data_IF_167814467327
#
_entry.id   IF_167814467327
#
_cell.length_a   1.000
_cell.length_b   1.000
_cell.length_c   1.000
_cell.angle_alpha   90.00
_cell.angle_beta   90.00
_cell.angle_gamma   90.00
#
_symmetry.space_group_name_H-M   'P 1'
#
loop_
_entity.id
_entity.type
_entity.pdbx_description
1 polymer ?
#
# COMPACT_ATOMS: atom_id res chain seq x y z
N UNK A 1 -30.72 10.76 35.58
CA UNK A 1 -30.35 9.56 36.76
C UNK A 1 -29.84 8.04 35.68
N UNK A 2 -29.00 7.31 36.36
CA UNK A 2 -29.07 6.38 35.06
C UNK A 2 -29.70 5.07 36.03
N UNK A 3 -30.19 4.42 35.09
CA UNK A 3 -31.12 3.07 35.32
C UNK A 3 -30.13 2.29 36.36
N UNK A 4 -30.96 1.26 36.86
CA UNK A 4 -30.20 -0.11 37.75
C UNK A 4 -29.98 -1.03 36.15
N UNK A 5 -30.81 -0.72 34.94
CA UNK A 5 -29.72 -1.45 33.87
C UNK A 5 -29.04 -0.83 33.29
N UNK A 6 -29.11 0.55 33.39
CA UNK A 6 -27.98 1.16 32.56
C UNK A 6 -26.56 0.85 33.58
N UNK A 7 -26.85 0.65 35.13
CA UNK A 7 -25.45 0.29 36.16
C UNK A 7 -25.05 -1.18 35.64
N UNK A 8 -26.18 -2.18 35.37
CA UNK A 8 -25.47 -3.69 35.06
C UNK A 8 -25.02 -3.82 33.37
N UNK A 9 -25.30 -2.89 32.47
CA UNK A 9 -24.13 -2.81 31.51
C UNK A 9 -23.23 -2.06 31.40
N UNK A 10 -22.86 -1.17 32.49
CA UNK A 10 -21.85 -0.60 32.85
C UNK A 10 -20.79 -1.58 33.57
N UNK A 11 -21.16 -2.66 34.26
CA UNK A 11 -20.52 -3.18 35.32
C UNK A 11 -20.24 -4.96 34.32
N UNK A 12 -20.90 -5.12 33.27
CA UNK A 12 -20.65 -6.27 32.11
C UNK A 12 -19.69 -5.61 31.22
N UNK A 13 -19.50 -4.23 31.07
CA UNK A 13 -18.81 -3.95 30.03
C UNK A 13 -17.34 -3.62 31.01
N UNK A 14 -17.26 -2.97 32.49
CA UNK A 14 -15.74 -3.31 33.24
C UNK A 14 -15.64 -4.56 33.04
N UNK A 15 -16.34 -6.17 33.65
CA UNK A 15 -15.66 -7.34 34.19
C UNK A 15 -15.22 -8.03 32.31
N UNK A 16 -16.04 -7.26 31.50
CA UNK A 16 -15.20 -7.86 30.28
C UNK A 16 -14.29 -7.33 29.49
N UNK A 17 -13.64 -6.02 29.92
CA UNK A 17 -12.82 -5.21 29.42
C UNK A 17 -11.31 -6.14 30.82
N UNK A 18 -12.08 -6.49 31.48
CA UNK A 18 -10.60 -6.95 32.68
C UNK A 18 -10.11 -8.52 31.93
N UNK A 19 -11.04 -9.41 31.28
CA UNK A 19 -10.84 -11.03 30.39
C UNK A 19 -9.95 -10.98 29.30
N UNK A 20 -9.92 -9.46 28.62
CA UNK A 20 -9.33 -9.27 27.17
C UNK A 20 -7.66 -9.29 27.56
N UNK A 21 -7.17 -10.00 26.88
CA UNK A 21 -5.69 -9.64 26.53
C UNK A 21 -5.07 -8.66 26.69
N UNK A 22 -3.77 -8.05 27.18
CA UNK A 22 -3.62 -7.07 26.83
C UNK A 22 -2.84 -6.23 25.38
N UNK A 23 -2.71 -6.88 24.69
CA UNK A 23 -2.61 -6.72 23.26
C UNK A 23 -4.00 -6.46 22.28
N UNK A 24 -5.49 -6.78 23.20
CA UNK A 24 -6.24 -6.35 22.92
C UNK A 24 -7.10 -5.25 23.28
N UNK A 25 -6.60 -4.73 24.68
CA UNK A 25 -7.26 -3.39 25.12
C UNK A 25 -5.83 -2.17 24.29
N UNK A 26 -4.86 -2.72 23.81
CA UNK A 26 -3.85 -1.90 23.18
C UNK A 26 -4.32 -1.51 21.70
N UNK A 27 -5.13 -2.24 21.36
CA UNK A 27 -5.45 -2.23 20.24
C UNK A 27 -6.31 -1.02 19.98
N UNK A 28 -7.59 -0.27 21.56
CA UNK A 28 -8.15 0.63 21.46
C UNK A 28 -7.74 1.34 22.09
N UNK A 29 -6.25 1.52 22.29
CA UNK A 29 -5.58 3.37 22.31
C UNK A 29 -6.14 3.77 21.29
N UNK A 30 -6.57 4.80 21.23
CA UNK A 30 -7.47 5.67 20.29
C UNK A 30 -6.14 6.62 19.54
N UNK A 31 -4.81 6.62 20.56
CA UNK A 31 -3.71 7.60 20.62
C UNK A 31 -2.43 6.67 19.61
N UNK A 32 -2.62 5.20 19.68
CA UNK A 32 -1.74 4.60 18.58
C UNK A 32 -2.11 4.42 17.31
N UNK A 33 -1.21 4.17 16.48
CA UNK A 33 -0.94 4.10 14.90
C UNK A 33 -0.88 2.60 14.81
N UNK A 34 -1.91 1.98 13.98
CA UNK A 34 -2.31 1.00 13.82
C UNK A 34 -0.80 0.16 12.85
N UNK A 35 -0.17 -1.08 13.71
CA UNK A 35 1.22 -1.19 12.66
C UNK A 35 1.65 -3.07 12.44
N UNK A 36 1.87 -2.89 11.35
CA UNK A 36 2.16 -4.46 11.01
C UNK A 36 3.59 -4.96 10.73
N UNK A 37 3.86 -5.71 11.22
CA UNK A 37 4.99 -6.24 10.87
C UNK A 37 5.33 -6.97 9.25
N UNK A 38 6.26 -6.49 8.60
CA UNK A 38 6.50 -6.65 7.95
C UNK A 38 7.80 -8.69 8.19
N UNK A 39 6.94 -9.58 7.79
CA UNK A 39 7.11 -10.86 8.54
C UNK A 39 8.47 -11.26 8.19
N UNK A 40 9.27 -10.69 7.19
CA UNK A 40 10.93 -11.25 7.22
C UNK A 40 11.62 -10.55 8.00
N UNK A 41 11.38 -9.14 8.29
CA UNK A 41 12.27 -8.43 8.90
C UNK A 41 11.88 -8.05 10.63
N UNK A 42 10.72 -8.19 10.62
CA UNK A 42 9.67 -7.62 11.80
C UNK A 42 9.60 -6.04 11.84
N UNK A 43 10.22 -5.53 10.58
CA UNK A 43 10.06 -3.88 11.28
C UNK A 43 8.39 -3.65 10.69
N UNK A 44 7.90 -3.01 11.74
CA UNK A 44 6.85 -2.12 11.88
C UNK A 44 6.36 -1.18 10.89
N UNK A 45 4.98 -1.19 9.88
CA UNK A 45 4.88 -0.46 9.05
C UNK A 45 3.28 0.24 9.28
N UNK A 46 2.87 1.16 9.32
CA UNK A 46 1.26 1.65 9.60
C UNK A 46 0.50 0.82 8.77
N UNK A 47 -0.53 0.18 8.60
CA UNK A 47 -1.01 0.16 8.11
C UNK A 47 -2.04 1.06 6.64
N UNK A 48 -1.82 2.26 6.80
CA UNK A 48 -2.08 3.33 5.91
C UNK A 48 -1.35 3.59 5.37
N UNK A 49 -1.47 3.54 3.99
CA UNK A 49 -0.09 4.39 3.14
C UNK A 49 -0.68 5.08 2.22
N UNK A 50 0.30 5.69 1.26
CA UNK A 50 -0.59 6.72 0.21
C UNK A 50 0.19 6.49 -1.20
N UNK A 51 -1.13 6.22 -2.07
CA UNK A 51 -1.02 5.42 -3.18
C UNK A 51 -0.71 6.63 -4.53
N UNK A 52 0.29 7.02 -5.46
CA UNK A 52 0.49 8.09 -6.23
C UNK A 52 -0.13 8.03 -7.19
N UNK A 53 -1.14 6.90 -8.02
CA UNK A 53 -1.52 6.78 -8.96
C UNK A 53 -2.95 7.20 -9.28
N UNK A 54 -3.61 7.57 -10.24
CA UNK A 54 -5.20 8.22 -10.60
C UNK A 54 -4.79 9.98 -9.91
N UNK A 55 -5.69 10.00 -9.00
CA UNK A 55 -5.75 11.54 -8.50
C UNK A 55 -4.24 12.06 -8.46
N UNK A 56 -3.83 11.40 -7.91
CA UNK A 56 -2.23 12.07 -6.96
C UNK A 56 -1.52 12.30 -8.72
N UNK A 57 -1.36 11.34 -9.27
CA UNK A 57 -0.72 11.48 -10.92
C UNK A 57 -1.39 12.45 -12.00
N UNK A 58 -2.75 13.35 -12.13
CA UNK A 58 -2.82 14.52 -12.44
C UNK A 58 -2.70 15.35 -11.78
N UNK A 59 -2.73 15.95 -10.45
CA UNK A 59 -2.28 17.28 -9.70
C UNK A 59 -0.96 16.82 -9.68
N UNK A 60 0.39 16.01 -9.89
CA UNK A 60 1.27 15.91 -10.45
C UNK A 60 2.50 16.42 -11.59
N UNK A 61 1.14 15.95 -12.48
CA UNK A 61 0.73 17.15 -13.82
C UNK A 61 0.57 18.51 -14.09
N UNK A 62 0.14 19.02 -13.06
CA UNK A 62 -0.67 20.32 -13.13
C UNK A 62 0.93 21.26 -12.92
N UNK A 63 0.45 22.91 -12.78
CA UNK A 63 1.65 23.86 -12.73
C UNK A 63 1.94 23.72 -11.15
N UNK A 64 0.54 23.35 -10.29
CA UNK A 64 0.73 23.52 -8.91
C UNK A 64 0.37 22.18 -8.25
N UNK A 65 1.59 21.94 -7.04
CA UNK A 65 1.64 20.41 -6.62
C UNK A 65 1.29 20.90 -5.20
N UNK A 66 1.05 22.01 -4.53
CA UNK A 66 1.06 22.48 -3.35
C UNK A 66 0.12 21.49 -2.33
N UNK A 67 -1.27 20.99 -2.97
CA UNK A 67 -1.85 20.16 -2.66
C UNK A 67 -1.33 19.07 -2.14
N UNK A 68 -0.39 18.43 -3.48
CA UNK A 68 0.53 16.99 -3.00
C UNK A 68 2.15 17.20 -2.10
N UNK A 69 1.93 18.17 -1.57
CA UNK A 69 2.95 18.84 -0.61
C UNK A 69 2.10 18.36 0.65
N UNK A 70 0.65 19.07 1.01
CA UNK A 70 -0.07 18.81 2.37
C UNK A 70 -0.49 17.45 2.33
N UNK A 71 -0.85 17.03 1.56
CA UNK A 71 -0.84 15.88 1.68
C UNK A 71 0.05 14.55 2.28
N UNK A 72 1.08 14.69 1.78
CA UNK A 72 2.15 13.82 2.16
C UNK A 72 2.71 14.37 3.31
N UNK A 73 2.57 15.51 4.13
CA UNK A 73 3.12 16.19 5.43
C UNK A 73 2.02 15.65 5.98
N UNK A 74 0.68 16.16 5.45
CA UNK A 74 -0.28 15.06 6.56
C UNK A 74 -0.32 13.74 7.38
N UNK A 75 0.06 13.19 5.78
CA UNK A 75 0.71 11.93 5.76
C UNK A 75 1.22 11.22 6.62
N UNK A 76 2.17 11.88 6.82
CA UNK A 76 3.70 11.46 7.77
C UNK A 76 3.44 12.32 9.49
N UNK A 77 3.02 13.21 9.41
CA UNK A 77 2.45 13.75 10.01
C UNK A 77 1.43 13.50 11.41
N UNK A 78 0.89 12.35 10.94
CA UNK A 78 0.12 11.19 11.16
C UNK A 78 0.45 9.97 11.66
N UNK A 79 1.66 9.91 11.64
CA UNK A 79 2.35 8.35 11.49
C UNK A 79 2.25 7.70 10.30
N UNK A 80 1.77 8.16 9.13
CA UNK A 80 1.30 7.15 7.99
C UNK A 80 3.23 7.45 7.32
N UNK A 81 3.74 6.31 6.90
CA UNK A 81 5.10 6.45 6.06
C UNK A 81 4.98 6.26 4.70
N UNK A 82 4.07 5.07 4.22
CA UNK A 82 4.48 4.33 2.96
C UNK A 82 4.06 5.43 1.82
N UNK A 83 4.51 5.23 1.05
CA UNK A 83 4.10 6.24 -0.51
C UNK A 83 4.54 5.26 -1.52
N UNK A 84 3.63 4.37 -2.11
CA UNK A 84 3.53 3.69 -3.52
C UNK A 84 3.46 4.52 -4.47
N UNK A 85 4.26 4.29 -5.55
CA UNK A 85 4.53 5.26 -7.04
C UNK A 85 4.88 4.29 -7.76
N UNK A 86 5.28 4.90 -9.02
CA UNK A 86 5.42 3.95 -10.37
C UNK A 86 6.29 4.84 -11.73
N UNK A 87 7.29 4.30 -12.19
CA UNK A 87 7.60 4.85 -13.60
C UNK A 87 6.56 5.14 -14.32
N UNK A 88 5.74 4.41 -14.37
CA UNK A 88 4.10 4.72 -15.33
C UNK A 88 3.27 5.26 -14.60
N UNK A 89 3.45 5.96 -13.52
CA UNK A 89 2.60 7.25 -13.13
C UNK A 89 2.57 8.72 -13.65
N UNK A 90 3.39 9.39 -14.96
CA UNK A 90 3.28 10.14 -14.74
C UNK A 90 5.11 10.63 -14.44
N UNK A 91 4.18 11.90 -14.16
CA UNK A 91 5.09 12.75 -13.11
C UNK A 91 5.06 12.36 -11.86
N UNK A 92 4.54 11.58 -11.08
CA UNK A 92 4.06 11.49 -9.70
C UNK A 92 5.38 10.65 -8.90
N UNK A 93 5.90 9.85 -9.61
CA UNK A 93 7.23 9.20 -9.34
C UNK A 93 8.40 10.51 -8.92
N UNK A 94 8.57 11.69 -10.16
CA UNK A 94 9.48 12.39 -9.98
C UNK A 94 8.84 13.66 -8.84
N UNK A 95 8.03 14.22 -9.25
CA UNK A 95 6.86 15.29 -7.84
C UNK A 95 7.12 14.76 -6.99
N UNK A 96 6.57 13.70 -6.39
CA UNK A 96 7.14 12.79 -5.00
C UNK A 96 8.13 13.10 -4.33
N UNK A 97 9.49 12.58 -5.22
CA UNK A 97 10.97 12.52 -5.05
C UNK A 97 11.57 14.21 -4.49
N UNK A 98 10.65 15.13 -5.30
CA UNK A 98 11.08 16.59 -5.53
C UNK A 98 10.47 17.17 -4.22
N UNK A 99 9.56 16.88 -3.74
CA UNK A 99 8.21 17.19 -2.49
C UNK A 99 9.14 16.94 -1.11
N UNK A 100 9.78 15.52 -1.34
CA UNK A 100 10.40 14.85 -0.15
C UNK A 100 11.59 15.58 -0.35
N UNK A 101 12.51 15.84 -1.14
CA UNK A 101 13.37 16.29 -0.53
C UNK A 101 13.57 17.85 -0.07
N UNK A 102 12.94 18.80 -1.09
CA UNK A 102 12.64 20.25 -1.07
C UNK A 102 12.07 20.57 0.32
N UNK A 103 11.14 19.77 1.43
CA UNK A 103 10.83 20.10 2.26
C UNK A 103 11.60 18.64 3.45
N UNK A 104 12.59 18.07 3.36
CA UNK A 104 13.34 17.23 4.07
C UNK A 104 12.84 16.16 4.60
N UNK A 105 11.61 15.98 4.12
CA UNK A 105 11.09 14.49 4.79
C UNK A 105 11.54 13.27 3.83
N UNK A 106 12.32 12.86 3.01
CA UNK A 106 12.66 11.90 2.17
C UNK A 106 12.93 10.13 2.76
N UNK A 107 13.78 11.07 4.01
CA UNK A 107 13.98 10.02 5.16
C UNK A 107 12.79 9.29 5.79
N UNK A 108 11.89 10.08 5.93
CA UNK A 108 10.73 9.71 7.44
C UNK A 108 9.96 8.76 6.00
N UNK A 109 9.93 8.90 4.45
CA UNK A 109 9.00 8.18 3.77
C UNK A 109 9.76 6.38 3.75
N UNK A 110 8.28 5.64 3.65
CA UNK A 110 9.30 4.07 3.34
C UNK A 110 8.28 4.25 1.42
N UNK A 111 9.41 4.36 0.86
CA UNK A 111 9.52 4.40 -0.73
C UNK A 111 8.94 3.09 -1.33
N UNK A 112 7.86 3.26 -1.67
CA UNK A 112 7.52 1.82 -3.18
C UNK A 112 7.72 2.12 -3.93
N UNK A 113 8.10 1.70 -4.92
CA UNK A 113 8.60 2.06 -6.40
C UNK A 113 8.63 0.60 -7.42
N UNK A 114 8.08 0.92 -8.39
CA UNK A 114 7.77 -0.23 -9.36
C UNK A 114 8.72 -0.47 -10.97
N UNK A 115 9.54 -1.54 -11.12
CA UNK A 115 9.77 -1.93 -12.75
C UNK A 115 9.11 -2.26 -13.23
N UNK A 116 8.75 -1.77 -14.94
CA UNK A 116 8.35 -2.62 -16.03
C UNK A 116 8.65 -1.69 -16.99
N UNK A 117 9.81 -2.18 -17.58
CA UNK A 117 10.58 -2.15 -18.81
C UNK A 117 9.89 -3.21 -20.40
N UNK A 118 8.83 -3.86 -19.93
CA UNK A 118 7.87 -4.50 -20.88
C UNK A 118 7.87 -3.44 -21.89
N UNK A 119 7.07 -3.56 -23.31
CA UNK A 119 6.91 -2.57 -24.29
C UNK A 119 5.22 -3.19 -23.84
N UNK A 120 4.59 -1.96 -23.78
CA UNK A 120 2.78 -1.79 -23.39
C UNK A 120 2.33 -2.98 -24.58
N UNK A 121 1.81 -4.08 -24.43
CA UNK A 121 1.09 -4.91 -25.29
C UNK A 121 1.81 -5.88 -26.41
N UNK A 122 3.40 -5.76 -25.95
CA UNK A 122 4.34 -6.31 -26.29
C UNK A 122 3.88 -7.94 -25.60
N UNK A 123 3.87 -9.10 -26.30
CA UNK A 123 4.78 -10.46 -25.58
C UNK A 123 6.18 -10.81 -25.51
N UNK A 124 7.28 -9.67 -25.88
CA UNK A 124 8.33 -9.83 -26.08
C UNK A 124 9.00 -9.50 -24.47
N UNK A 125 9.78 -10.01 -24.12
CA UNK A 125 11.30 -9.98 -22.73
C UNK A 125 10.63 -8.74 -22.54
N UNK A 126 11.48 -8.11 -21.27
CA UNK A 126 11.92 -6.57 -21.07
C UNK A 126 13.68 -6.63 -22.04
N UNK A 127 14.24 -5.33 -22.11
CA UNK A 127 15.24 -5.39 -22.54
C UNK A 127 16.18 -4.82 -20.95
N UNK A 128 17.26 -5.91 -20.87
CA UNK A 128 17.56 -5.56 -19.38
C UNK A 128 18.78 -4.12 -18.89
N UNK A 129 18.97 -3.51 -20.42
CA UNK A 129 19.28 -2.14 -20.76
C UNK A 129 18.25 -0.92 -19.97
N UNK A 130 17.21 -1.35 -20.65
CA UNK A 130 15.37 -0.37 -20.13
C UNK A 130 15.62 -1.07 -19.18
N UNK A 131 15.20 -2.15 -18.31
CA UNK A 131 14.69 -2.28 -16.86
C UNK A 131 16.09 -1.36 -16.09
N UNK A 132 17.65 -1.53 -16.27
CA UNK A 132 18.61 -0.96 -15.59
C UNK A 132 18.45 0.70 -15.38
N UNK A 133 17.67 1.07 -16.68
CA UNK A 133 18.13 2.39 -16.80
C UNK A 133 16.50 3.10 -16.06
N UNK A 134 15.24 2.13 -16.10
CA UNK A 134 14.51 2.65 -15.64
C UNK A 134 14.49 2.31 -13.62
N UNK A 135 15.46 1.15 -13.29
CA UNK A 135 15.85 1.65 -11.74
C UNK A 135 16.81 2.59 -11.14
N UNK A 136 17.46 3.15 -12.07
CA UNK A 136 18.50 4.02 -11.85
C UNK A 136 17.90 5.19 -11.91
N UNK A 137 16.87 6.02 -12.57
CA UNK A 137 15.86 6.73 -13.23
C UNK A 137 15.14 6.71 -11.68
N UNK A 138 14.51 5.88 -11.05
CA UNK A 138 13.62 5.91 -9.82
C UNK A 138 14.54 6.13 -8.94
N UNK A 139 15.71 5.56 -8.77
CA UNK A 139 16.79 6.48 -7.73
C UNK A 139 17.12 7.45 -7.95
N UNK A 140 17.27 7.97 -8.91
CA UNK A 140 17.72 9.75 -9.06
C UNK A 140 16.44 10.62 -8.66
N UNK A 141 15.05 10.36 -9.19
CA UNK A 141 13.94 11.08 -9.06
C UNK A 141 13.84 10.96 -7.58
N UNK A 142 13.53 9.48 -7.03
CA UNK A 142 13.50 10.00 -5.81
C UNK A 142 14.23 10.23 -4.46
N UNK A 143 15.31 9.99 -5.23
CA UNK A 143 17.01 10.91 -4.64
C UNK A 143 17.06 10.59 -2.62
N UNK A 144 16.75 8.87 -3.04
CA UNK A 144 17.07 7.54 -1.75
C UNK A 144 17.59 6.89 -2.14
N UNK A 145 18.57 6.57 -1.90
CA UNK A 145 19.32 4.97 -1.66
C UNK A 145 19.71 4.63 -0.54
N UNK A 146 19.57 3.38 0.15
CA UNK A 146 18.76 2.55 -0.44
C UNK A 146 17.11 2.70 -0.41
N UNK A 147 16.90 2.36 -1.67
CA UNK A 147 14.77 2.19 -1.55
C UNK A 147 14.25 1.30 -0.59
N UNK A 148 13.55 1.51 -0.16
CA UNK A 148 12.68 0.55 0.55
C UNK A 148 12.25 -0.36 -0.19
N UNK A 149 11.25 -0.31 -1.38
CA UNK A 149 10.62 -1.65 -1.48
C UNK A 149 10.71 -1.00 -3.36
N UNK A 150 11.15 -2.01 -4.04
CA UNK A 150 10.87 -2.20 -5.27
C UNK A 150 10.16 -3.25 -6.28
N UNK A 151 8.98 -3.16 -6.49
CA UNK A 151 8.06 -4.35 -7.45
C UNK A 151 8.45 -4.52 -8.38
N UNK A 152 7.98 -5.88 -9.29
CA UNK A 152 7.93 -5.96 -10.64
C UNK A 152 6.83 -5.75 -10.80
N UNK A 153 6.04 -4.48 -11.53
CA UNK A 153 4.62 -4.45 -12.23
C UNK A 153 3.63 -5.44 -12.51
N UNK A 154 2.73 -5.65 -12.10
CA UNK A 154 1.82 -6.46 -12.67
C UNK A 154 2.53 -7.77 -13.55
N UNK A 155 3.15 -8.38 -12.81
CA UNK A 155 3.72 -9.78 -12.74
C UNK A 155 4.48 -9.45 -14.48
N UNK A 156 5.02 -8.49 -14.80
CA UNK A 156 4.97 -8.14 -16.61
C UNK A 156 6.69 -8.96 -16.13
N UNK A 157 7.36 -9.83 -17.33
CA UNK A 157 9.01 -10.73 -17.09
C UNK A 157 9.32 -10.47 -15.98
N UNK A 158 8.40 -11.36 -15.27
CA UNK A 158 9.43 -12.07 -13.88
C UNK A 158 11.03 -12.07 -14.37
N UNK A 159 11.44 -13.30 -14.73
CA UNK A 159 13.15 -13.73 -14.82
C UNK A 159 13.54 -12.53 -14.90
N UNK A 160 13.63 -11.56 -16.20
CA UNK A 160 14.35 -10.34 -16.55
C UNK A 160 14.66 -9.55 -15.12
N UNK A 161 13.11 -8.77 -15.41
CA UNK A 161 13.15 -7.91 -14.04
C UNK A 161 13.38 -8.06 -12.49
N UNK A 162 12.54 -9.31 -12.20
CA UNK A 162 13.19 -9.59 -10.93
C UNK A 162 14.23 -10.27 -10.76
N UNK A 163 14.91 -10.66 -11.63
CA UNK A 163 17.17 -10.94 -11.77
C UNK A 163 17.37 -9.28 -11.03
N UNK A 164 17.25 -8.06 -11.91
CA UNK A 164 17.73 -7.21 -11.36
C UNK A 164 17.53 -6.08 -10.39
N UNK A 165 15.94 -6.36 -10.02
CA UNK A 165 15.76 -6.08 -8.62
C UNK A 165 16.37 -6.93 -7.59
N UNK A 166 16.78 -8.26 -7.74
CA UNK A 166 17.58 -9.11 -6.59
C UNK A 166 18.65 -8.83 -6.76
N UNK A 167 19.47 -8.51 -7.37
CA UNK A 167 20.94 -8.01 -7.67
C UNK A 167 21.37 -6.68 -6.85
N UNK A 168 20.31 -5.99 -7.25
CA UNK A 168 20.16 -4.11 -6.53
C UNK A 168 19.63 -4.67 -5.05
N UNK A 169 18.95 -5.69 -4.52
CA UNK A 169 19.15 -6.21 -2.99
C UNK A 169 20.22 -6.72 -2.30
N UNK A 170 20.86 -7.52 -3.18
CA UNK A 170 22.33 -8.53 -2.82
C UNK A 170 23.13 -7.03 -2.61
N UNK A 171 23.11 -6.14 -3.42
CA UNK A 171 24.19 -4.87 -3.75
C UNK A 171 23.81 -3.97 -2.21
N UNK A 172 22.48 -4.19 -1.67
CA UNK A 172 21.73 -3.17 -0.36
C UNK A 172 21.78 -2.10 -1.01
N UNK A 173 21.22 -1.65 -1.92
CA UNK A 173 20.97 -0.43 -2.43
C UNK A 173 19.14 -0.57 -3.04
N UNK A 174 18.71 -1.90 -2.62
CA UNK A 174 17.26 -1.88 -2.15
C UNK A 174 17.07 -3.04 -0.92
N UNK A 175 16.20 -2.55 -0.03
CA UNK A 175 16.09 -3.20 1.15
C UNK A 175 15.01 -4.34 0.72
N UNK A 176 14.04 -4.19 0.44
CA UNK A 176 12.54 -5.44 -0.13
C UNK A 176 12.80 -5.37 -1.71
N UNK A 177 12.13 -6.72 -1.81
CA UNK A 177 11.19 -6.54 -3.40
C UNK A 177 10.19 -7.49 -3.73
N UNK A 178 9.60 -6.96 -4.80
CA UNK A 178 8.17 -8.32 -4.90
C UNK A 178 7.76 -7.83 -6.05
N UNK A 179 6.42 -8.03 -6.57
CA UNK A 179 5.65 -8.29 -7.51
C UNK A 179 4.35 -7.22 -7.55
N UNK A 180 3.87 -7.54 -8.00
CA UNK A 180 2.20 -6.74 -8.18
C UNK A 180 1.12 -7.27 -9.16
N UNK A 181 -0.15 -7.39 -8.77
CA UNK A 181 -0.91 -7.92 -9.74
C UNK A 181 -2.76 -7.65 -9.40
N UNK A 182 -3.46 -6.41 -9.57
CA UNK A 182 -4.98 -5.98 -9.84
C UNK A 182 -5.89 -6.46 -10.33
N UNK A 183 -4.98 -7.77 -11.31
CA UNK A 183 -6.17 -8.45 -12.13
C UNK A 183 -6.56 -9.88 -11.65
N UNK A 184 -7.91 -10.13 -11.17
CA UNK A 184 -7.65 -11.54 -10.71
C UNK A 184 -7.21 -12.47 -11.44
N UNK A 185 -7.52 -12.67 -12.80
CA UNK A 185 -7.21 -13.83 -13.61
C UNK A 185 -6.11 -13.88 -14.08
N UNK A 186 -4.86 -13.14 -13.01
CA UNK A 186 -3.65 -13.39 -13.05
C UNK A 186 -2.98 -13.39 -12.10
N UNK A 187 -4.02 -14.02 -10.87
CA UNK A 187 -3.51 -14.82 -9.46
C UNK A 187 -2.95 -16.11 -9.65
N UNK A 188 -3.51 -16.94 -10.57
CA UNK A 188 -2.89 -18.22 -11.02
C UNK A 188 -1.05 -17.95 -11.12
N UNK A 189 -0.50 -16.82 -11.85
CA UNK A 189 0.96 -16.63 -12.26
C UNK A 189 1.25 -16.10 -10.65
N UNK A 190 0.52 -15.01 -10.16
CA UNK A 190 0.77 -14.81 -8.76
C UNK A 190 1.50 -15.38 -7.90
N UNK A 191 0.61 -16.50 -7.47
CA UNK A 191 0.60 -17.60 -6.65
C UNK A 191 2.21 -18.12 -7.08
N UNK A 192 2.23 -19.03 -8.69
CA UNK A 192 3.55 -19.51 -8.75
C UNK A 192 4.41 -18.29 -8.64
N UNK A 193 4.73 -17.45 -8.67
CA UNK A 193 6.00 -16.50 -8.14
C UNK A 193 6.03 -16.10 -7.20
N UNK A 194 4.96 -16.28 -6.07
CA UNK A 194 5.16 -15.86 -4.57
C UNK A 194 5.77 -17.73 -4.10
N UNK A 195 5.74 -18.63 -4.99
CA UNK A 195 6.63 -19.89 -4.31
C UNK A 195 8.06 -19.88 -5.37
N UNK A 196 8.15 -19.16 -5.92
CA UNK A 196 9.51 -19.44 -7.11
C UNK A 196 10.33 -18.71 -6.56
N UNK A 197 9.95 -17.44 -6.54
CA UNK A 197 11.00 -16.25 -6.51
C UNK A 197 10.70 -15.82 -4.48
N UNK A 198 12.15 -15.73 -3.94
CA UNK A 198 12.34 -14.78 -2.68
C UNK A 198 11.76 -13.39 -2.40
N UNK A 199 10.59 -13.19 -3.05
CA UNK A 199 9.85 -11.55 -2.54
C UNK A 199 9.44 -11.85 -1.45
N UNK A 200 9.65 -10.34 -0.72
CA UNK A 200 9.37 -9.80 0.61
C UNK A 200 7.66 -9.24 0.55
N UNK A 201 6.97 -8.86 -0.65
CA UNK A 201 5.97 -8.71 -0.52
C UNK A 201 5.20 -8.62 -1.70
N UNK A 202 3.93 -8.45 -1.79
CA UNK A 202 2.86 -8.59 -3.07
C UNK A 202 2.07 -7.02 -3.11
N UNK A 203 1.54 -6.81 -4.28
CA UNK A 203 0.73 -5.93 -4.47
C UNK A 203 -0.92 -6.55 -5.08
N UNK A 204 -1.58 -5.99 -4.27
CA UNK A 204 -3.03 -6.56 -4.83
C UNK A 204 -4.25 -5.94 -5.05
N UNK A 205 -5.19 -5.86 -5.60
CA UNK A 205 -6.53 -5.51 -5.40
C UNK A 205 -7.55 -5.88 -4.47
N UNK A 206 -7.47 -5.48 -3.66
CA UNK A 206 -8.81 -6.03 -2.64
C UNK A 206 -9.91 -4.82 -2.18
N UNK A 207 -10.65 -5.09 -1.95
CA UNK A 207 -11.64 -3.70 -1.74
C UNK A 207 -12.88 -4.67 -0.90
N UNK A 208 -14.05 -3.96 -0.74
CA UNK A 208 -15.08 -4.44 0.10
C UNK A 208 -16.21 -4.91 -0.67
N UNK A 209 -15.72 -4.22 -2.54
CA UNK A 209 -16.66 -5.08 -3.00
C UNK A 209 -16.05 -6.30 -4.41
N UNK A 210 -14.73 -6.22 -4.01
CA UNK A 210 -13.62 -6.94 -4.52
C UNK A 210 -12.65 -7.95 -3.64
N UNK A 211 -13.13 -9.01 -3.33
CA UNK A 211 -12.85 -9.73 -2.14
C UNK A 211 -11.31 -10.81 -2.66
N UNK A 212 -11.88 -11.24 -4.14
CA UNK A 212 -11.13 -12.56 -4.77
C UNK A 212 -9.63 -12.57 -4.03
N UNK A 213 -9.30 -11.90 -3.97
CA UNK A 213 -7.81 -12.02 -3.06
C UNK A 213 -7.49 -12.60 -2.36
N UNK A 214 -9.28 -12.86 -1.08
CA UNK A 214 -8.89 -13.41 -0.28
C UNK A 214 -9.16 -14.65 -0.30
N UNK A 215 -9.50 -15.56 -1.15
CA UNK A 215 -9.84 -17.05 -1.44
C UNK A 215 -8.38 -17.80 -1.44
N UNK A 216 -7.38 -17.43 -1.91
CA UNK A 216 -6.31 -17.50 -2.28
C UNK A 216 -4.93 -17.01 -1.77
N UNK A 217 -4.84 -16.04 -2.34
CA UNK A 217 -3.85 -14.91 -2.32
C UNK A 217 -3.12 -14.02 -1.22
N UNK A 218 -4.36 -14.07 -0.24
CA UNK A 218 -3.93 -13.50 0.95
C UNK A 218 -3.63 -14.83 2.08
N UNK A 219 -4.05 -15.68 2.17
CA UNK A 219 -3.66 -16.85 3.06
C UNK A 219 -1.96 -17.32 2.48
N UNK A 220 -2.21 -17.58 1.09
CA UNK A 220 -0.41 -18.05 0.61
C UNK A 220 0.13 -16.93 0.88
N UNK A 221 0.04 -15.42 0.97
CA UNK A 221 0.94 -14.69 1.48
C UNK A 221 1.46 -14.66 2.89
N UNK A 222 0.54 -15.05 4.19
CA UNK A 222 0.36 -15.24 5.23
C UNK A 222 1.53 -16.84 5.39
N UNK A 223 1.33 -17.77 4.58
CA UNK A 223 1.83 -19.09 4.86
C UNK A 223 3.14 -19.23 4.70
N UNK A 224 3.69 -18.17 3.46
CA UNK A 224 5.15 -17.77 2.58
C UNK A 224 5.74 -16.54 3.63
N UNK A 225 4.95 -16.17 4.65
CA UNK A 225 5.43 -14.43 5.46
C UNK A 225 6.20 -13.36 4.03
N UNK A 226 4.91 -13.20 3.39
CA UNK A 226 4.98 -11.98 2.36
C UNK A 226 3.97 -11.09 3.09
N UNK A 227 4.72 -9.98 3.32
CA UNK A 227 3.37 -8.89 3.35
C UNK A 227 2.93 -8.16 1.92
N UNK A 228 2.05 -7.57 2.34
CA UNK A 228 1.10 -6.82 1.44
C UNK A 228 0.72 -6.03 1.19
N UNK A 229 0.56 -5.25 0.08
CA UNK A 229 0.20 -4.08 -0.03
C UNK A 229 -1.25 -3.92 -0.60
N UNK A 230 -2.09 -3.41 0.02
CA UNK A 230 -3.72 -3.52 -0.64
C UNK A 230 -3.76 -2.22 -1.34
N UNK A 231 -4.01 -2.45 -2.97
CA UNK A 231 -4.65 -1.74 -3.82
C UNK A 231 -5.85 -1.18 -4.00
N UNK A 232 -5.91 -0.25 -4.53
CA UNK A 232 -7.44 0.33 -4.86
C UNK A 232 -8.89 0.09 -3.84
N UNK A 233 -8.19 0.06 -2.35
CA UNK A 233 -9.29 -0.46 -1.49
C UNK A 233 -10.55 0.43 -1.41
N UNK A 234 -10.95 1.28 -2.47
CA UNK A 234 -12.30 2.05 -2.88
C UNK A 234 -12.82 1.68 -4.26
N UNK A 235 -12.02 0.79 -4.77
CA UNK A 235 -12.18 0.65 -6.24
C UNK A 235 -12.05 1.60 -7.41
N UNK A 236 -11.08 2.14 -7.04
CA UNK A 236 -10.85 3.42 -8.02
C UNK A 236 -11.72 4.39 -8.24
N UNK A 237 -12.78 4.33 -6.83
CA UNK A 237 -13.94 5.66 -6.59
C UNK A 237 -15.47 5.03 -7.21
N UNK A 238 -14.96 3.35 -7.67
CA UNK A 238 -16.52 2.64 -8.27
C UNK A 238 -17.52 2.68 -6.48
N UNK A 239 -16.64 2.90 -5.34
CA UNK A 239 -17.65 2.40 -4.06
C UNK A 239 -18.37 3.95 -4.20
N UNK A 240 -17.97 4.73 -4.38
CA UNK A 240 -18.32 6.47 -4.00
C UNK A 240 -19.24 6.38 -5.46
N UNK A 241 -18.94 6.01 -6.95
CA UNK A 241 -19.72 5.90 -7.62
C UNK A 241 -21.04 5.61 -7.49
N UNK A 242 -21.23 3.97 -6.92
CA UNK A 242 -22.12 2.97 -6.73
C UNK A 242 -22.98 4.01 -5.69
N UNK A 243 -22.96 5.00 -4.67
CA UNK A 243 -23.59 5.07 -3.68
C UNK A 243 -23.85 6.41 -3.69
N UNK A 244 -23.28 7.12 -4.86
CA UNK A 244 -23.90 8.59 -4.78
C UNK A 244 -25.68 8.42 -5.40
N UNK A 245 -26.24 9.44 -4.64
CA UNK A 245 -27.61 9.87 -4.73
C UNK A 245 -28.53 9.03 -3.84
N UNK A 246 -27.43 8.05 -3.35
CA UNK A 246 -28.51 6.98 -2.29
C UNK A 246 -28.70 7.37 -1.13
N UNK A 247 -29.46 7.11 -0.08
CA UNK A 247 -29.90 7.47 1.27
C UNK A 247 -28.62 6.70 2.20
N UNK A 248 -28.14 7.11 3.36
CA UNK A 248 -27.43 6.39 4.21
C UNK A 248 -28.26 5.46 4.86
N UNK A 249 -28.31 3.92 5.23
CA UNK A 249 -28.89 3.45 5.54
C UNK A 249 -28.66 3.73 6.98
N UNK A 250 -30.06 3.43 7.82
CA UNK A 250 -30.58 3.43 9.04
C UNK A 250 -29.42 3.39 9.97
N UNK A 251 -29.47 2.09 10.34
CA UNK A 251 -27.84 1.41 10.80
C UNK A 251 -26.44 2.18 10.90
N UNK A 252 -26.65 3.04 9.74
CA UNK A 252 -25.07 3.58 9.73
C UNK A 252 -25.27 4.78 10.66
N UNK A 253 -26.84 5.19 11.10
CA UNK A 253 -26.65 6.47 11.37
C UNK A 253 -26.44 6.14 13.29
N UNK A 254 -26.32 4.88 13.63
CA UNK A 254 -26.19 4.14 14.97
C UNK A 254 -24.28 4.47 15.21
N UNK A 255 -23.80 4.55 14.52
CA UNK A 255 -22.64 4.55 13.83
C UNK A 255 -22.14 5.95 13.63
N UNK A 256 -23.01 6.79 14.11
CA UNK A 256 -23.10 8.59 13.44
C UNK A 256 -22.22 8.47 11.90
N UNK A 257 -22.36 7.55 11.45
CA UNK A 257 -22.73 8.00 9.65
C UNK A 257 -23.86 8.98 9.07
N UNK A 258 -23.60 10.58 8.46
CA UNK A 258 -24.47 10.95 7.74
C UNK A 258 -24.59 11.00 6.39
N UNK A 259 -23.08 10.69 5.60
CA UNK A 259 -22.93 10.55 4.32
C UNK A 259 -21.82 9.13 3.86
N UNK A 260 -22.41 9.31 2.70
CA UNK A 260 -21.36 7.96 1.99
C UNK A 260 -20.01 8.26 2.15
N UNK A 261 -19.54 9.41 2.03
CA UNK A 261 -18.23 10.12 1.97
C UNK A 261 -17.79 10.82 3.57
#
# INVERSE_FOLDING_TARGET
>A
MLTRRDYLKLSALTGAASLLPSSLLAAFDADQLITRAIPKSGEDLPIVGLGSSATFRKVAQSEDVSALTDVIKTLLDNGGTVLDTAPSYGAAEEVSGEIGHDTGLTDRIFWATKVNAVPRGSGDPADPDKVNAQLERSFKVLRKEPLDLIQVHNLADLPTQMGAIRELKEEGRIRYIGTTSTNPRRYPELEQAMKDYPIDFIGVDYAVDNRTAAERILPLAEDLGIATLIYVPFGRSRLFSRTSGMDVPEWALEFGSTSWV
#
